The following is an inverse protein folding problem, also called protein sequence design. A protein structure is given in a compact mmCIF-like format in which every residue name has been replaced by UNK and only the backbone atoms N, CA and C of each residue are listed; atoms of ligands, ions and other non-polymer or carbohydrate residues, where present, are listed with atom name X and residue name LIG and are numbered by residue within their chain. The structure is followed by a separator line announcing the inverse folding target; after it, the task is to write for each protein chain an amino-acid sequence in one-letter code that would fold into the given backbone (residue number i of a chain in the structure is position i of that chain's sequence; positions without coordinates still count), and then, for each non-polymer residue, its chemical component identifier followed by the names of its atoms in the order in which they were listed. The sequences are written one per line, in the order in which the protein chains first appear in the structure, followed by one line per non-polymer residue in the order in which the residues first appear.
data_IF_726529439551
#
_entry.id   IF_726529439551
#
_cell.length_a   1.000
_cell.length_b   1.000
_cell.length_c   1.000
_cell.angle_alpha   90.00
_cell.angle_beta   90.00
_cell.angle_gamma   90.00
#
_symmetry.space_group_name_H-M   'P 1'
#
loop_
_entity.id
_entity.type
_entity.pdbx_description
1 polymer ?
#
# COMPACT_ATOMS: atom_id res chain seq x y z
N UNK A 1 11.38 -19.98 -6.79
CA UNK A 1 11.02 -18.87 -6.42
C UNK A 1 12.84 -18.46 -6.04
N UNK A 2 13.09 -17.29 -6.57
CA UNK A 2 14.68 -17.38 -7.14
C UNK A 2 15.24 -16.68 -4.96
N UNK A 3 16.07 -16.71 -4.59
CA UNK A 3 16.67 -16.34 -3.71
C UNK A 3 16.01 -15.04 -2.95
N UNK A 4 16.55 -13.79 -4.10
CA UNK A 4 16.21 -12.37 -4.34
C UNK A 4 14.63 -12.04 -4.37
N UNK A 5 13.85 -13.25 -4.79
CA UNK A 5 12.40 -12.62 -5.04
C UNK A 5 12.10 -13.14 -3.41
N UNK A 6 12.67 -13.88 -2.35
CA UNK A 6 12.51 -14.12 -1.03
C UNK A 6 12.55 -12.81 -0.41
N UNK A 7 13.90 -12.46 -0.60
CA UNK A 7 14.44 -11.28 0.23
C UNK A 7 13.81 -10.12 0.15
N UNK A 8 12.99 -9.65 -1.25
CA UNK A 8 12.15 -8.59 -1.64
C UNK A 8 11.06 -9.15 -0.77
N UNK A 9 10.61 -10.01 -0.92
CA UNK A 9 9.01 -9.79 -0.66
C UNK A 9 9.20 -10.03 1.11
N UNK A 10 10.38 -10.19 1.94
CA UNK A 10 10.54 -10.56 3.23
C UNK A 10 10.80 -8.73 3.39
N UNK A 11 11.71 -8.55 2.57
CA UNK A 11 12.00 -6.67 3.18
C UNK A 11 10.72 -5.99 3.06
N UNK A 12 9.67 -6.31 1.77
CA UNK A 12 8.23 -5.56 2.18
C UNK A 12 7.56 -6.00 3.47
N UNK A 13 7.52 -7.08 3.92
CA UNK A 13 6.54 -7.34 5.17
C UNK A 13 7.32 -6.32 5.78
N UNK A 14 8.63 -6.14 6.45
CA UNK A 14 8.88 -5.37 7.02
C UNK A 14 8.53 -4.07 7.43
N UNK A 15 8.47 -3.13 5.68
CA UNK A 15 8.35 -2.00 5.58
C UNK A 15 6.57 -1.84 5.52
N UNK A 16 5.85 -2.70 5.04
CA UNK A 16 4.58 -2.57 5.57
C UNK A 16 3.83 -2.59 6.95
N UNK A 17 4.77 -3.29 8.09
CA UNK A 17 4.43 -3.41 9.48
C UNK A 17 5.22 -2.20 10.26
N UNK A 18 6.58 -1.57 9.65
CA UNK A 18 6.98 -0.11 9.79
C UNK A 18 5.73 0.94 9.59
N UNK A 19 5.20 0.67 8.76
CA UNK A 19 4.13 2.25 8.26
C UNK A 19 3.33 1.75 9.37
N UNK A 20 2.66 0.43 9.22
CA UNK A 20 1.69 0.40 10.05
C UNK A 20 1.91 0.83 11.96
N UNK A 21 3.08 0.76 12.39
CA UNK A 21 3.84 1.35 13.42
C UNK A 21 3.43 2.79 13.60
N UNK A 22 4.14 3.36 12.23
CA UNK A 22 4.77 4.89 11.91
C UNK A 22 2.54 5.69 12.28
N UNK A 23 1.72 4.88 11.86
CA UNK A 23 0.23 5.62 11.33
C UNK A 23 -0.02 5.08 13.31
N UNK A 24 0.16 4.21 13.46
CA UNK A 24 -0.14 3.89 14.86
C UNK A 24 0.30 5.21 15.92
N UNK A 25 1.65 5.20 15.66
CA UNK A 25 1.86 6.33 16.79
C UNK A 25 1.86 7.61 16.42
N UNK A 26 1.60 8.01 15.27
CA UNK A 26 0.30 9.38 14.37
C UNK A 26 -0.95 9.72 15.35
N UNK A 27 -1.62 8.56 15.12
CA UNK A 27 -2.33 8.34 15.30
C UNK A 27 -2.82 8.65 17.20
N UNK A 28 -2.30 7.50 18.12
CA UNK A 28 -2.06 7.35 19.17
C UNK A 28 -1.40 8.54 20.24
N UNK A 29 -1.36 9.96 19.83
CA UNK A 29 -1.22 11.54 20.47
C UNK A 29 -2.16 11.12 21.78
N UNK A 30 -1.33 11.68 22.60
CA UNK A 30 -1.63 12.04 24.21
C UNK A 30 -4.14 12.55 24.07
N UNK A 31 -3.66 13.63 23.73
CA UNK A 31 -4.95 14.01 23.45
C UNK A 31 -6.08 13.01 22.52
N UNK A 32 -5.31 12.38 21.77
CA UNK A 32 -6.78 11.33 21.15
C UNK A 32 -6.72 10.09 21.93
N UNK A 33 -5.88 9.41 22.68
CA UNK A 33 -5.97 8.49 23.65
C UNK A 33 -6.63 8.41 24.93
N UNK A 34 -7.19 9.72 25.45
CA UNK A 34 -8.38 10.25 26.08
C UNK A 34 -9.38 10.35 25.36
N UNK A 35 -9.93 10.81 24.01
CA UNK A 35 -10.89 10.68 23.28
C UNK A 35 -11.02 9.01 23.17
N UNK A 36 -10.24 8.27 22.72
CA UNK A 36 -10.49 6.86 22.56
C UNK A 36 -10.33 5.45 23.46
N UNK A 37 -10.32 6.34 24.94
CA UNK A 37 -10.77 5.50 26.01
C UNK A 37 -11.91 6.42 26.83
N UNK A 38 -12.78 7.35 26.51
CA UNK A 38 -13.95 7.43 27.18
C UNK A 38 -15.22 7.16 25.85
N UNK A 39 -14.24 6.66 24.46
CA UNK A 39 -15.59 6.55 23.68
C UNK A 39 -14.62 5.32 23.32
N UNK A 40 -15.71 4.18 23.43
CA UNK A 40 -14.71 2.95 22.81
C UNK A 40 -15.79 2.63 21.69
N UNK A 41 -16.82 3.24 21.10
CA UNK A 41 -17.71 2.95 19.88
C UNK A 41 -16.92 3.28 18.75
N UNK A 42 -15.97 5.17 18.80
CA UNK A 42 -15.34 5.89 18.03
C UNK A 42 -14.06 5.45 18.05
N UNK A 43 -13.05 4.84 19.48
CA UNK A 43 -12.09 4.06 18.53
C UNK A 43 -11.89 2.41 18.26
N UNK A 44 -13.24 2.00 18.19
CA UNK A 44 -12.98 0.77 17.14
C UNK A 44 -13.33 1.62 15.68
N UNK A 45 -14.20 2.22 15.63
CA UNK A 45 -14.69 2.65 14.05
C UNK A 45 -13.47 3.91 13.77
N UNK A 46 -13.22 3.90 14.48
CA UNK A 46 -11.14 4.52 14.01
C UNK A 46 -9.90 3.37 13.80
N UNK A 47 -10.13 2.86 14.17
CA UNK A 47 -9.47 1.63 14.28
C UNK A 47 -9.84 0.82 12.71
N UNK A 48 -10.71 0.27 12.64
CA UNK A 48 -11.51 -0.06 11.13
C UNK A 48 -10.76 0.71 10.11
N UNK A 49 -11.35 2.14 10.19
CA UNK A 49 -11.39 2.59 8.68
C UNK A 49 -10.03 3.08 8.67
N UNK A 50 -9.11 3.21 9.54
CA UNK A 50 -7.37 3.73 9.35
C UNK A 50 -7.07 2.17 8.67
N UNK A 51 -7.60 0.93 9.54
CA UNK A 51 -7.11 -0.58 8.80
C UNK A 51 -7.46 -0.50 7.61
N UNK A 52 -8.35 -0.47 6.95
CA UNK A 52 -9.03 -0.09 5.85
C UNK A 52 -8.23 0.64 4.68
N UNK A 53 -8.10 1.63 5.36
CA UNK A 53 -7.01 2.84 4.59
C UNK A 53 -5.55 2.60 3.86
N UNK A 54 -4.96 1.41 5.29
CA UNK A 54 -3.54 0.76 5.57
C UNK A 54 -3.86 -0.07 4.38
N UNK A 55 -4.78 -0.77 4.84
CA UNK A 55 -4.69 -2.14 3.72
C UNK A 55 -4.67 -1.72 2.22
N UNK A 56 -5.30 -0.57 1.73
CA UNK A 56 -6.11 -0.50 0.62
C UNK A 56 -4.42 0.55 -0.16
N UNK A 57 -3.75 0.93 0.85
CA UNK A 57 -2.52 1.93 0.34
C UNK A 57 -1.33 0.88 0.31
N UNK A 58 -1.15 -0.32 1.31
CA UNK A 58 -0.38 -0.98 0.99
C UNK A 58 -0.83 -2.36 0.06
N UNK A 59 -1.97 -2.37 -0.36
CA UNK A 59 -2.17 -3.05 -1.51
C UNK A 59 -2.20 -2.56 -3.02
N UNK A 60 -3.03 -1.51 -2.73
CA UNK A 60 -2.70 -0.77 -4.38
C UNK A 60 -1.47 -0.51 -4.58
N UNK A 61 -0.28 0.09 -3.68
CA UNK A 61 1.25 0.31 -3.97
C UNK A 61 1.76 -0.91 -4.42
N UNK A 62 1.58 -1.78 -3.20
CA UNK A 62 2.57 -3.64 -3.80
C UNK A 62 1.99 -3.62 -5.40
N UNK A 63 0.66 -3.60 -5.61
CA UNK A 63 0.38 -4.19 -7.41
C UNK A 63 0.61 -3.29 -7.77
N UNK A 64 0.46 -2.29 -8.05
CA UNK A 64 0.93 -0.94 -8.95
C UNK A 64 2.36 -1.27 -9.46
N UNK A 65 3.04 -1.15 -8.28
CA UNK A 65 4.36 -1.48 -8.41
C UNK A 65 5.02 -2.64 -9.27
N UNK A 66 4.07 -3.87 -9.13
CA UNK A 66 4.53 -5.09 -9.69
C UNK A 66 3.81 -5.00 -11.37
N UNK A 67 3.34 -4.21 -11.48
CA UNK A 67 2.34 -4.10 -12.91
C UNK A 67 3.56 -3.01 -13.56
N UNK A 68 4.35 -1.85 -12.72
CA UNK A 68 5.39 -1.44 -13.05
C UNK A 68 6.81 -2.24 -13.31
N UNK A 69 6.85 -3.18 -12.94
CA UNK A 69 8.00 -4.15 -13.10
C UNK A 69 8.06 -5.09 -13.82
N UNK A 70 6.61 -5.40 -14.34
CA UNK A 70 6.16 -6.50 -15.11
C UNK A 70 6.66 -5.31 -16.44
N UNK A 71 6.16 -3.78 -16.79
CA UNK A 71 6.12 -3.24 -17.71
C UNK A 71 7.52 -3.38 -17.85
N UNK A 72 8.40 -2.97 -17.18
CA UNK A 72 9.93 -2.71 -17.07
C UNK A 72 10.61 -4.32 -17.83
N UNK A 73 10.45 -5.26 -17.20
CA UNK A 73 11.03 -6.33 -18.04
C UNK A 73 10.72 -6.84 -19.45
N UNK A 74 9.32 -6.62 -20.09
CA UNK A 74 8.87 -6.47 -20.76
C UNK A 74 9.31 -5.45 -22.11
N UNK A 75 9.48 -4.55 -21.88
CA UNK A 75 10.09 -3.14 -22.39
C UNK A 75 11.83 -3.56 -22.52
N UNK A 76 12.46 -3.79 -21.40
CA UNK A 76 13.61 -4.78 -21.93
C UNK A 76 14.12 -5.96 -22.36
N UNK A 77 12.87 -6.80 -22.23
CA UNK A 77 12.78 -7.58 -23.67
C UNK A 77 12.60 -7.95 -24.65
N UNK A 78 11.65 -6.61 -25.31
CA UNK A 78 10.31 -6.20 -26.11
C UNK A 78 10.76 -7.37 -27.51
N UNK A 79 12.25 -7.97 -27.75
CA UNK A 79 12.08 -8.52 -28.97
C UNK A 79 12.30 -10.23 -28.88
N UNK A 80 12.58 -10.22 -27.87
CA UNK A 80 12.22 -11.54 -27.44
C UNK A 80 10.98 -11.69 -26.81
N UNK A 81 10.60 -11.42 -26.42
CA UNK A 81 9.03 -11.30 -25.88
C UNK A 81 7.48 -11.48 -27.26
N UNK A 82 8.23 -10.68 -27.97
CA UNK A 82 6.85 -11.23 -29.80
C UNK A 82 7.35 -12.29 -30.11
N UNK A 83 6.16 -13.37 -29.81
CA UNK A 83 6.01 -14.63 -30.46
C UNK A 83 6.45 -14.82 -31.92
N UNK A 84 6.18 -14.25 -32.80
CA UNK A 84 6.40 -14.08 -34.17
C UNK A 84 6.16 -12.88 -35.32
N UNK A 85 6.85 -12.13 -35.06
CA UNK A 85 6.86 -10.38 -35.95
C UNK A 85 8.24 -10.90 -37.18
N UNK A 86 8.31 -11.71 -37.75
CA UNK A 86 9.38 -11.87 -39.01
C UNK A 86 9.92 -10.58 -39.64
N UNK A 87 8.91 -9.47 -39.75
CA UNK A 87 9.19 -7.57 -40.49
C UNK A 87 9.81 -7.13 -38.43
N UNK A 88 10.95 -6.79 -39.09
CA UNK A 88 11.84 -6.03 -38.20
C UNK A 88 11.28 -4.30 -38.20
N UNK A 89 10.55 -3.91 -38.96
CA UNK A 89 9.55 -2.65 -39.27
C UNK A 89 8.15 -2.77 -38.46
N UNK A 90 8.21 -3.67 -37.99
CA UNK A 90 6.52 -3.65 -37.27
C UNK A 90 6.72 -3.85 -35.71
N UNK A 91 8.28 -4.29 -35.16
CA UNK A 91 8.78 -4.43 -34.06
C UNK A 91 9.27 -3.47 -33.15
N UNK A 92 9.61 -2.13 -33.76
CA UNK A 92 10.21 -0.92 -33.57
C UNK A 92 8.51 -0.13 -33.81
N UNK A 93 7.61 -0.28 -34.99
CA UNK A 93 7.00 0.55 -34.28
C UNK A 93 6.09 0.11 -32.87
N UNK A 94 5.95 -1.55 -32.57
CA UNK A 94 5.35 -1.45 -31.29
C UNK A 94 5.87 -1.27 -30.58
N UNK A 95 7.05 -1.56 -30.08
CA UNK A 95 7.82 -1.13 -29.13
C UNK A 95 8.18 1.02 -29.21
N UNK A 96 7.76 1.53 -30.03
CA UNK A 96 7.59 2.78 -29.79
C UNK A 96 5.98 3.32 -29.62
N UNK A 97 4.80 2.53 -30.08
CA UNK A 97 3.82 2.23 -29.30
C UNK A 97 3.67 2.00 -28.23
N UNK A 98 4.23 0.85 -27.19
CA UNK A 98 4.37 0.63 -26.61
C UNK A 98 5.29 1.72 -24.90
N UNK A 99 6.33 2.14 -25.60
CA UNK A 99 7.14 3.30 -24.67
C UNK A 99 5.94 5.07 -24.87
N UNK A 100 5.54 5.41 -25.91
CA UNK A 100 4.39 5.95 -25.97
C UNK A 100 3.35 5.99 -25.26
N UNK A 101 2.80 4.93 -25.06
CA UNK A 101 1.80 4.74 -24.36
C UNK A 101 2.31 3.73 -22.53
N UNK A 102 3.02 3.92 -22.48
CA UNK A 102 3.24 3.84 -21.10
C UNK A 102 2.17 3.47 -19.45
N UNK A 103 1.78 5.17 -19.35
CA UNK A 103 1.05 5.22 -18.49
C UNK A 103 -0.35 4.21 -18.44
N UNK A 104 -0.87 4.04 -20.19
CA UNK A 104 -2.01 3.64 -20.20
C UNK A 104 -1.83 1.89 -19.75
N UNK A 105 -0.61 1.48 -20.01
CA UNK A 105 -0.43 -0.19 -20.36
C UNK A 105 -0.10 -0.42 -18.44
N UNK A 106 0.92 0.41 -17.53
CA UNK A 106 1.22 0.22 -16.60
C UNK A 106 -0.53 0.28 -16.00
N UNK A 107 -1.23 1.05 -16.25
CA UNK A 107 -2.83 1.06 -15.87
C UNK A 107 -3.81 -0.29 -15.97
N UNK A 108 -3.54 -0.67 -17.05
CA UNK A 108 -4.42 -2.06 -17.61
C UNK A 108 -3.95 -3.19 -17.11
N UNK A 109 -2.38 -3.48 -16.88
CA UNK A 109 -1.99 -4.33 -16.06
C UNK A 109 -2.18 -4.48 -14.44
N UNK A 110 -2.52 -3.26 -14.26
CA UNK A 110 -2.75 -3.18 -12.90
C UNK A 110 -4.08 -3.25 -12.18
N UNK A 111 -4.86 -2.91 -13.79
CA UNK A 111 -6.00 -3.73 -12.93
C UNK A 111 -6.51 -4.69 -13.02
N UNK A 112 -5.46 -5.62 -14.59
CA UNK A 112 -5.72 -6.83 -14.63
C UNK A 112 -5.22 -7.60 -13.00
N UNK A 113 -4.72 -6.80 -12.11
CA UNK A 113 -3.83 -7.83 -11.19
C UNK A 113 -4.47 -7.56 -9.92
N UNK A 114 -5.99 -6.63 -10.04
CA UNK A 114 -7.04 -6.33 -8.87
C UNK A 114 -8.48 -7.07 -9.45
N UNK A 115 -8.29 -7.18 -10.46
CA UNK A 115 -9.78 -7.95 -11.44
C UNK A 115 -9.62 -9.52 -11.39
N UNK A 116 -10.83 -10.06 -11.65
CA UNK A 116 -11.09 -11.08 -11.82
C UNK A 116 -10.23 -11.94 -13.09
N UNK A 117 -9.06 -12.24 -13.76
CA UNK A 117 -9.11 -12.80 -14.70
C UNK A 117 -10.25 -13.14 -16.20
N UNK A 118 -10.40 -12.50 -16.83
CA UNK A 118 -11.24 -12.48 -18.27
C UNK A 118 -10.91 -13.04 -19.27
N UNK A 119 -11.56 -13.54 -20.15
CA UNK A 119 -11.50 -14.44 -21.08
C UNK A 119 -11.69 -13.61 -22.44
N UNK A 120 -12.70 -12.99 -22.08
CA UNK A 120 -13.21 -11.47 -23.33
C UNK A 120 -12.00 -10.79 -23.04
N UNK A 121 -11.98 -10.21 -24.77
CA UNK A 121 -10.77 -9.43 -25.39
C UNK A 121 -10.91 -8.14 -24.73
N UNK A 122 -11.77 -7.58 -23.38
CA UNK A 122 -12.04 -6.19 -23.12
C UNK A 122 -10.94 -5.65 -22.08
N UNK A 123 -10.54 -4.87 -22.53
CA UNK A 123 -9.52 -3.67 -21.25
C UNK A 123 -10.33 -3.34 -20.35
N UNK A 124 -9.66 -3.47 -19.06
CA UNK A 124 -10.42 -3.01 -17.82
C UNK A 124 -10.67 -1.63 -18.03
N UNK A 125 -9.63 -1.00 -18.40
CA UNK A 125 -9.77 0.78 -18.75
C UNK A 125 -10.06 1.15 -19.66
N UNK A 126 -10.43 0.16 -20.67
CA UNK A 126 -11.28 0.67 -21.89
C UNK A 126 -10.20 1.32 -23.30
N UNK A 127 -9.67 0.77 -23.52
CA UNK A 127 -8.53 1.00 -24.07
C UNK A 127 -8.15 0.04 -25.13
N UNK A 128 -8.71 -0.24 -26.11
CA UNK A 128 -8.74 -1.69 -26.77
C UNK A 128 -7.29 -1.31 -27.61
N UNK A 129 -6.98 -0.50 -27.85
CA UNK A 129 -5.45 0.04 -28.46
C UNK A 129 -4.53 -0.98 -27.87
N UNK A 130 -4.45 -0.52 -26.30
CA UNK A 130 -3.29 -0.87 -25.23
C UNK A 130 -3.85 -2.57 -25.00
N UNK A 131 -4.57 -2.83 -24.92
CA UNK A 131 -5.29 -4.36 -24.89
C UNK A 131 -4.15 -5.11 -26.43
N UNK A 132 -4.20 -5.01 -27.05
CA UNK A 132 -3.72 -5.56 -28.28
C UNK A 132 -2.28 -5.34 -27.90
N UNK A 133 -2.06 -4.14 -27.70
CA UNK A 133 -0.71 -4.31 -27.34
C UNK A 133 0.47 -5.24 -26.44
N UNK A 134 -0.78 -5.41 -24.73
CA UNK A 134 -0.65 -6.07 -24.21
C UNK A 134 -0.97 -7.77 -24.34
N UNK A 135 -1.94 -7.91 -24.96
CA UNK A 135 -2.18 -9.17 -25.74
C UNK A 135 -0.99 -10.15 -27.02
N UNK A 136 -0.54 -9.14 -27.35
CA UNK A 136 0.89 -9.27 -28.78
C UNK A 136 1.88 -9.74 -27.82
N UNK A 137 2.18 -9.43 -26.57
CA UNK A 137 3.35 -9.31 -25.65
C UNK A 137 3.04 -10.63 -25.57
N UNK A 138 2.06 -11.63 -25.53
CA UNK A 138 2.29 -13.24 -24.78
C UNK A 138 2.08 -13.82 -23.37
N UNK A 139 2.60 -13.01 -22.96
CA UNK A 139 2.94 -12.76 -21.26
C UNK A 139 1.54 -12.30 -20.61
N UNK A 140 1.26 -13.07 -19.15
CA UNK A 140 -0.32 -12.86 -18.56
C UNK A 140 0.33 -11.86 -17.56
N UNK A 141 -0.54 -10.39 -18.27
CA UNK A 141 -0.36 -9.13 -16.71
C UNK A 141 -0.90 -9.50 -15.77
N UNK A 142 -1.76 -10.52 -15.88
CA UNK A 142 -2.32 -11.22 -14.53
C UNK A 142 -1.71 -11.62 -12.97
N UNK A 143 -1.60 -11.68 -12.53
CA UNK A 143 -1.34 -12.67 -11.05
C UNK A 143 -1.71 -13.92 -10.96
N UNK A 144 -0.75 -14.84 -11.19
CA UNK A 144 -0.85 -16.16 -10.37
C UNK A 144 -1.42 -15.59 -8.74
N UNK A 145 -2.17 -17.07 -8.17
CA UNK A 145 -3.24 -16.74 -7.14
C UNK A 145 -1.99 -17.14 -6.22
N UNK A 146 -0.75 -17.54 -5.96
CA UNK A 146 0.31 -17.24 -5.16
C UNK A 146 0.79 -15.99 -4.92
N UNK A 147 0.42 -15.00 -6.23
CA UNK A 147 0.73 -13.92 -6.28
C UNK A 147 0.32 -12.57 -5.63
N UNK A 148 -1.34 -13.28 -5.76
CA UNK A 148 -2.61 -12.48 -4.46
C UNK A 148 -2.45 -12.71 -3.21
N UNK A 149 -2.13 -14.11 -3.14
CA UNK A 149 -1.98 -14.12 -1.31
C UNK A 149 -0.95 -13.85 -0.98
N UNK A 150 0.29 -12.81 -1.36
CA UNK A 150 1.47 -12.59 -1.07
C UNK A 150 1.24 -11.03 -1.07
N UNK A 151 0.64 -10.46 -1.84
CA UNK A 151 -0.09 -8.92 -1.56
C UNK A 151 -1.15 -8.96 -0.50
N UNK A 152 -1.96 -9.71 -0.36
CA UNK A 152 -2.68 -9.93 1.16
C UNK A 152 -1.98 -9.61 2.49
N UNK A 153 -1.56 -10.95 2.33
CA UNK A 153 -0.01 -11.33 3.04
C UNK A 153 0.47 -9.43 3.47
N UNK A 154 0.79 -9.25 2.98
CA UNK A 154 1.65 -7.33 3.00
C UNK A 154 0.66 -6.07 3.30
N UNK A 155 -0.96 -6.58 2.87
CA UNK A 155 -1.68 -5.66 3.61
C UNK A 155 -2.11 -6.22 4.82
N UNK A 156 -2.38 -7.49 5.24
CA UNK A 156 -2.57 -7.30 6.18
C UNK A 156 -1.67 -7.56 7.44
N UNK A 157 -0.22 -7.63 6.92
CA UNK A 157 0.87 -7.22 8.08
C UNK A 157 0.63 -6.03 8.16
N UNK A 158 1.04 -4.72 7.40
CA UNK A 158 0.53 -3.42 8.15
C UNK A 158 -0.61 -3.49 8.89
N UNK A 159 -1.94 -3.70 8.28
CA UNK A 159 -2.99 -3.80 9.04
C UNK A 159 -2.45 -4.30 10.72
N UNK A 160 -1.97 -5.44 10.85
CA UNK A 160 -1.69 -6.20 12.19
C UNK A 160 -1.04 -5.32 12.94
N UNK A 161 0.36 -4.73 12.18
CA UNK A 161 1.11 -4.09 12.97
C UNK A 161 0.28 -3.17 14.05
N UNK A 162 -0.26 -2.00 12.92
CA UNK A 162 -0.89 -0.95 12.98
C UNK A 162 -1.77 -1.23 14.55
N UNK A 163 -2.65 -2.57 14.66
CA UNK A 163 -3.51 -3.10 15.48
C UNK A 163 -2.88 -3.26 16.29
N UNK A 164 -2.10 -4.28 16.72
CA UNK A 164 -1.26 -5.03 18.05
C UNK A 164 -0.02 -3.35 18.50
N UNK A 165 -0.21 -2.19 17.59
CA UNK A 165 0.88 -1.06 18.19
C UNK A 165 -0.14 -0.46 19.07
N UNK A 166 -1.37 -0.30 18.13
CA UNK A 166 -2.46 0.94 18.83
C UNK A 166 -2.64 0.13 20.32
N UNK A 167 -3.11 -1.11 20.25
CA UNK A 167 -3.41 -1.49 21.58
C UNK A 167 -2.42 -1.16 22.49
N UNK A 168 -1.58 -1.63 22.14
CA UNK A 168 -0.40 -1.77 23.30
C UNK A 168 0.03 -0.33 23.69
N UNK A 169 -0.03 0.63 22.91
CA UNK A 169 0.27 2.11 23.14
C UNK A 169 -0.96 2.10 24.38
N UNK A 170 -1.93 1.96 24.16
CA UNK A 170 -3.24 2.18 25.05
C UNK A 170 -3.19 1.71 26.20
N UNK A 171 -2.53 0.49 26.33
CA UNK A 171 -2.48 -0.19 27.47
C UNK A 171 -1.17 0.05 28.22
N UNK A 172 -0.07 0.28 27.65
CA UNK A 172 1.09 0.48 28.53
C UNK A 172 1.18 2.59 29.06
N UNK A 173 1.03 3.07 28.59
CA UNK A 173 0.60 4.63 28.53
C UNK A 173 -0.13 4.91 29.42
N UNK A 174 -0.74 3.58 30.13
CA UNK A 174 -2.49 4.16 31.24
C UNK A 174 -1.83 4.72 32.59
N UNK A 175 -0.40 4.30 33.10
CA UNK A 175 0.24 4.74 34.03
C UNK A 175 1.00 5.82 33.98
N UNK A 176 1.34 6.46 33.04
CA UNK A 176 2.10 7.63 32.87
C UNK A 176 1.19 8.88 32.60
N UNK A 177 -0.30 8.39 32.02
CA UNK A 177 -1.28 9.67 31.64
C UNK A 177 -2.56 9.89 32.65
N UNK A 178 -2.33 9.03 33.66
CA UNK A 178 -3.20 8.82 35.14
C UNK A 178 -2.71 9.50 36.43
N UNK A 179 -1.34 9.89 36.07
CA UNK A 179 -0.48 10.95 36.93
C UNK A 179 -0.92 12.33 36.75
N UNK A 180 -1.85 12.98 37.65
CA UNK A 180 -2.48 14.12 38.00
C UNK A 180 -1.46 14.87 37.63
N UNK A 181 -1.01 15.97 36.69
CA UNK A 181 -0.55 17.02 36.46
C UNK A 181 -0.21 17.64 37.99
N UNK A 182 1.20 17.58 38.63
CA UNK A 182 1.23 18.68 40.08
C UNK A 182 1.29 19.56 39.57
N UNK A 183 -0.35 20.41 39.31
CA UNK A 183 -0.24 21.51 39.49
C UNK A 183 0.89 22.00 40.32
N UNK A 184 2.07 22.84 39.47
CA UNK A 184 2.78 23.58 40.40
C UNK A 184 1.80 24.81 41.34
N UNK A 185 1.62 25.08 42.45
CA UNK A 185 0.56 25.78 42.93
C UNK A 185 1.93 26.97 43.23
N UNK A 186 2.01 27.81 42.06
CA UNK A 186 2.28 28.91 41.85
C UNK A 186 1.47 30.06 43.55
N UNK A 187 2.25 29.53 44.38
CA UNK A 187 1.25 30.83 45.38
C UNK A 187 1.03 31.92 45.03
N UNK A 188 -0.21 32.79 45.86
CA UNK A 188 -0.45 34.03 45.28
C UNK A 188 0.85 34.62 45.65
N UNK A 189 1.40 35.37 45.07
CA UNK A 189 1.94 36.76 45.93
C UNK A 189 0.93 37.87 46.02
N UNK A 190 0.67 37.53 47.42
CA UNK A 190 0.10 38.50 48.41
C UNK A 190 -0.12 40.02 47.79
N UNK A 191 -0.91 40.52 47.74
CA UNK A 191 -1.31 42.34 47.69
C UNK A 191 -0.62 42.71 48.80
N UNK A 192 0.37 43.71 48.44
CA UNK A 192 0.72 44.73 49.89
C UNK A 192 0.14 45.96 49.29
N UNK A 193 -0.85 46.07 50.07
CA UNK A 193 -1.31 47.04 50.65
C UNK A 193 -0.98 48.13 51.34
N UNK A 194 -1.14 49.65 51.02
CA UNK A 194 -0.66 50.21 52.29
C UNK A 194 1.24 51.02 52.60
N UNK A 195 1.72 51.70 52.85
CA UNK A 195 1.34 53.35 52.36
C UNK A 195 1.77 53.97 51.49
#
# INVERSE_FOLDING_TARGET
MSFLTVLVVLFSFIIAGLIGILIAFVLMRPARRKLFRKNPPVRISTLVIISLIIFTLIFGVSTHYWATAYYRVVSNRFEDVLPNIQAGSVIIQQGDSWNNNKPAIIKEIWWQQMMVPRNDSRCYAGDQVICNLIKDVGLSGASNWKSYVVYLGLGLAGVLSFMFYSIWILKLNFEVDSKPEEKIRSRPKSKARHI
#
